data_IF_646517012406
#
_entry.id   IF_646517012406
#
_cell.length_a   1.000
_cell.length_b   1.000
_cell.length_c   1.000
_cell.angle_alpha   90.00
_cell.angle_beta   90.00
_cell.angle_gamma   90.00
#
_symmetry.space_group_name_H-M   'P 1'
#
loop_
_entity.id
_entity.type
_entity.pdbx_description
1 polymer ?
#
# COMPACT_ATOMS: atom_id res chain seq x y z
N UNK A 1 13.49 27.91 6.37
CA UNK A 1 13.56 26.43 6.27
C UNK A 1 14.25 26.12 7.32
N UNK A 2 14.23 24.53 7.93
CA UNK A 2 15.25 24.18 9.06
C UNK A 2 16.42 23.78 8.51
N UNK A 3 17.14 24.25 9.50
CA UNK A 3 18.84 24.27 9.23
C UNK A 3 19.37 22.66 8.94
N UNK A 4 18.82 22.16 9.61
CA UNK A 4 19.44 20.43 9.75
C UNK A 4 18.84 19.54 8.56
N UNK A 5 17.16 19.98 7.92
CA UNK A 5 17.52 19.32 6.92
C UNK A 5 17.14 20.09 5.22
N UNK A 6 18.60 19.01 4.90
CA UNK A 6 18.88 19.70 3.06
C UNK A 6 18.21 18.69 2.00
N UNK A 7 18.54 17.29 2.37
CA UNK A 7 18.08 16.68 1.12
C UNK A 7 16.81 15.73 1.40
N UNK A 8 16.01 16.30 1.56
CA UNK A 8 14.41 15.32 1.84
C UNK A 8 13.64 14.98 0.66
N UNK A 9 14.15 13.66 0.13
CA UNK A 9 13.76 12.89 -1.07
C UNK A 9 12.62 11.96 -1.38
N UNK A 10 11.56 12.00 0.06
CA UNK A 10 10.61 10.99 0.23
C UNK A 10 9.61 11.38 1.24
N UNK A 11 8.56 11.49 0.56
CA UNK A 11 7.52 11.87 1.73
C UNK A 11 6.70 10.70 2.14
N UNK A 12 6.11 9.76 3.41
CA UNK A 12 5.52 8.95 4.09
C UNK A 12 4.17 9.43 4.56
N UNK A 13 3.16 8.37 4.11
CA UNK A 13 1.81 9.06 4.85
C UNK A 13 1.76 7.93 5.45
N UNK A 14 1.20 8.05 6.64
CA UNK A 14 0.47 6.86 7.90
C UNK A 14 -0.94 7.59 7.10
N UNK A 15 -2.09 6.54 6.37
CA UNK A 15 -3.29 7.33 5.91
C UNK A 15 -4.00 7.42 7.26
N UNK A 16 -4.28 6.06 7.80
CA UNK A 16 -4.51 5.82 8.96
C UNK A 16 -4.41 4.85 9.91
N UNK A 17 -4.81 4.61 11.19
CA UNK A 17 -4.53 3.49 12.00
C UNK A 17 -5.47 2.42 12.15
N UNK A 18 -6.40 2.31 11.15
CA UNK A 18 -7.39 1.62 11.14
C UNK A 18 -6.88 0.57 10.05
N UNK A 19 -6.93 -0.63 10.68
CA UNK A 19 -6.62 -1.64 9.44
C UNK A 19 -7.66 -2.91 9.88
N UNK A 20 -8.18 -3.42 8.49
CA UNK A 20 -8.84 -4.80 8.41
C UNK A 20 -7.93 -6.28 8.88
N UNK A 21 -6.37 -5.93 8.24
CA UNK A 21 -5.50 -7.53 9.68
C UNK A 21 -5.44 -7.20 10.51
N UNK A 22 -5.43 -8.18 11.15
CA UNK A 22 -4.71 -8.57 12.68
C UNK A 22 -3.43 -9.54 12.59
N UNK A 23 -2.59 -8.87 11.92
CA UNK A 23 -1.40 -9.37 11.53
C UNK A 23 -0.49 -10.04 12.75
N UNK A 24 0.12 -11.24 13.73
CA UNK A 24 1.03 -11.08 14.63
C UNK A 24 2.07 -10.77 14.43
N UNK A 25 2.39 -10.22 13.53
CA UNK A 25 4.04 -9.54 13.09
C UNK A 25 3.58 -8.01 13.40
N UNK A 26 2.78 -7.63 13.15
CA UNK A 26 2.61 -5.97 12.65
C UNK A 26 3.06 -4.78 14.14
N UNK A 27 4.10 -4.61 13.94
CA UNK A 27 4.94 -3.87 14.68
C UNK A 27 4.42 -2.78 15.51
N UNK A 28 3.09 -2.15 14.97
CA UNK A 28 2.31 -1.00 15.41
C UNK A 28 1.17 -1.52 16.26
N UNK A 29 1.13 -2.86 16.12
CA UNK A 29 0.35 -4.11 17.26
C UNK A 29 -0.94 -3.71 16.86
N UNK A 30 -2.03 -3.26 18.32
CA UNK A 30 -3.34 -4.03 17.32
C UNK A 30 -3.90 -2.41 16.87
N UNK A 31 -4.89 -2.61 16.03
CA UNK A 31 -5.52 -1.46 15.14
C UNK A 31 -7.19 -1.48 15.46
N UNK A 32 -7.82 -2.34 16.25
CA UNK A 32 -8.86 -2.21 16.89
C UNK A 32 -9.41 -0.76 17.39
N UNK A 33 -10.66 0.00 16.82
CA UNK A 33 -11.15 0.93 17.09
C UNK A 33 -11.12 2.18 16.73
N UNK A 34 -9.53 2.23 15.96
CA UNK A 34 -9.23 3.52 15.22
C UNK A 34 -9.79 3.67 14.07
N UNK A 35 -10.77 4.95 13.96
CA UNK A 35 -11.24 5.39 12.77
C UNK A 35 -10.79 6.71 12.09
N UNK A 36 -9.80 7.22 12.58
CA UNK A 36 -9.52 8.53 12.33
C UNK A 36 -8.24 8.20 10.98
N UNK A 37 -8.43 9.20 10.17
CA UNK A 37 -7.39 9.11 9.04
C UNK A 37 -6.63 10.62 8.90
N UNK A 38 -5.86 10.82 8.10
CA UNK A 38 -5.54 11.58 7.32
C UNK A 38 -6.30 12.78 6.23
N UNK A 39 -6.61 13.88 6.73
CA UNK A 39 -7.69 14.72 6.41
C UNK A 39 -6.79 14.80 4.54
N UNK A 40 -7.76 14.61 3.67
CA UNK A 40 -6.88 14.92 2.42
C UNK A 40 -6.20 15.69 1.99
N UNK A 41 -6.97 17.11 2.37
CA UNK A 41 -6.95 18.26 2.07
C UNK A 41 -5.61 19.02 2.15
N UNK A 42 -5.48 18.54 3.48
CA UNK A 42 -4.45 18.84 4.40
C UNK A 42 -3.08 18.02 3.75
N UNK A 43 -3.41 16.47 3.84
CA UNK A 43 -2.09 15.65 3.18
C UNK A 43 -1.73 16.12 1.61
N UNK A 44 -2.50 16.55 0.80
CA UNK A 44 -2.28 17.20 -0.67
C UNK A 44 -1.29 18.48 -0.67
N UNK A 45 -1.82 19.19 0.03
CA UNK A 45 -1.52 20.74 0.67
C UNK A 45 0.09 20.72 1.40
N UNK A 46 0.26 19.14 2.45
CA UNK A 46 1.67 18.98 2.75
C UNK A 46 2.43 18.42 1.14
N UNK A 47 2.20 17.68 0.52
CA UNK A 47 2.49 17.15 -0.83
C UNK A 47 3.32 18.75 -1.58
N UNK A 48 2.28 19.75 -1.87
CA UNK A 48 2.93 20.50 -2.14
C UNK A 48 3.82 21.63 -1.86
N UNK A 49 3.80 21.74 -0.38
CA UNK A 49 4.43 23.23 0.26
C UNK A 49 6.02 22.13 0.51
N UNK A 50 5.93 20.64 0.76
CA UNK A 50 7.29 20.06 0.85
C UNK A 50 7.84 20.20 -0.63
N UNK A 51 6.95 19.71 -1.49
CA UNK A 51 7.99 19.76 -2.97
C UNK A 51 8.23 21.47 -3.33
N UNK A 52 7.44 21.94 -2.89
CA UNK A 52 8.05 23.40 -3.31
C UNK A 52 9.40 23.88 -2.82
N UNK A 53 9.99 23.04 -1.80
CA UNK A 53 11.11 23.42 -0.82
C UNK A 53 12.12 22.31 -1.26
N UNK A 54 11.55 21.28 -1.68
CA UNK A 54 12.77 19.92 -2.11
C UNK A 54 12.24 19.51 -2.91
N UNK A 55 13.27 18.91 -3.63
CA UNK A 55 13.50 17.92 -4.69
C UNK A 55 12.83 16.36 -4.16
N UNK A 56 11.60 16.05 -4.40
CA UNK A 56 10.82 15.12 -3.50
C UNK A 56 10.94 13.83 -5.00
N UNK A 57 11.69 12.70 -4.57
CA UNK A 57 11.45 11.94 -5.81
C UNK A 57 10.62 10.66 -5.92
N UNK A 58 10.01 10.56 -4.32
CA UNK A 58 8.99 9.27 -3.64
C UNK A 58 8.16 10.14 -2.68
N UNK A 59 6.64 9.43 -3.19
CA UNK A 59 5.38 9.50 -2.07
C UNK A 59 5.33 8.16 -1.82
N UNK A 60 4.68 8.13 -0.82
CA UNK A 60 4.52 6.66 -0.18
C UNK A 60 3.34 6.57 0.67
N UNK A 61 1.96 5.89 0.34
CA UNK A 61 1.29 6.23 1.08
C UNK A 61 0.92 4.69 1.95
N UNK A 62 1.06 4.23 3.09
CA UNK A 62 0.70 3.28 3.81
C UNK A 62 -0.01 3.37 5.30
N UNK A 63 -0.01 2.75 6.23
CA UNK A 63 -0.15 2.60 7.72
C UNK A 63 -1.06 1.24 8.45
N UNK A 64 -2.20 1.39 9.45
CA UNK A 64 -2.74 0.09 8.56
C UNK A 64 -3.56 -0.49 7.12
N UNK A 65 -4.47 0.00 6.68
CA UNK A 65 -5.37 -0.70 5.75
C UNK A 65 -5.28 0.73 4.84
N UNK A 66 -4.49 1.33 4.33
CA UNK A 66 -4.69 2.68 3.63
C UNK A 66 -5.55 3.00 2.49
N UNK A 67 -6.26 2.08 1.77
CA UNK A 67 -7.56 1.77 0.63
C UNK A 67 -8.87 1.92 1.85
N UNK A 68 -8.46 1.65 3.14
CA UNK A 68 -9.55 2.04 3.71
C UNK A 68 -10.42 3.87 3.32
N UNK A 69 -9.47 4.24 2.95
CA UNK A 69 -9.39 5.76 2.54
C UNK A 69 -9.18 6.33 1.72
N UNK A 70 -9.42 5.17 0.13
CA UNK A 70 -9.49 5.32 -1.14
C UNK A 70 -8.79 7.01 -1.94
N UNK A 71 -10.35 7.62 -1.30
CA UNK A 71 -10.01 9.10 -2.00
C UNK A 71 -8.74 9.93 -1.44
N UNK A 72 -8.09 10.00 -0.22
CA UNK A 72 -7.48 10.27 0.63
C UNK A 72 -6.03 10.22 -0.04
N UNK A 73 -5.56 8.44 -0.44
CA UNK A 73 -4.36 7.80 -1.15
C UNK A 73 -4.39 8.90 -2.52
N UNK A 74 -5.53 8.37 -3.32
CA UNK A 74 -5.53 8.95 -4.98
C UNK A 74 -5.45 10.70 -4.87
N UNK A 75 -6.07 11.49 -3.87
CA UNK A 75 -5.74 12.98 -3.49
C UNK A 75 -3.84 13.48 -3.43
N UNK A 76 -3.26 12.60 -2.90
CA UNK A 76 -2.02 12.27 -2.63
C UNK A 76 -1.03 12.05 -3.69
N UNK A 77 -1.73 11.11 -4.11
CA UNK A 77 -0.91 10.83 -5.84
C UNK A 77 -0.79 11.05 -6.70
N UNK A 78 -2.21 11.79 -6.95
CA UNK A 78 -2.30 12.92 -7.74
C UNK A 78 -1.96 14.29 -7.90
N UNK A 79 -1.76 14.62 -6.56
CA UNK A 79 -0.83 15.70 -6.24
C UNK A 79 0.81 15.75 -6.35
N UNK A 80 1.50 14.88 -5.71
CA UNK A 80 2.29 14.15 -6.04
C UNK A 80 2.76 13.79 -7.97
N UNK A 81 1.93 13.21 -8.53
CA UNK A 81 2.19 13.13 -10.26
C UNK A 81 2.05 14.23 -11.27
N UNK A 82 1.15 15.36 -10.25
CA UNK A 82 0.76 16.70 -11.11
C UNK A 82 2.35 17.72 -10.65
N UNK A 83 2.79 16.79 -9.34
CA UNK A 83 4.49 17.82 -9.49
C UNK A 83 5.70 17.01 -9.91
N UNK A 84 5.24 15.83 -10.66
CA UNK A 84 6.66 15.24 -11.31
C UNK A 84 7.43 14.36 -10.26
N UNK A 85 7.23 14.14 -9.70
CA UNK A 85 7.26 13.09 -8.20
C UNK A 85 7.32 11.84 -8.89
N UNK A 86 8.51 11.41 -9.19
CA UNK A 86 9.08 10.29 -10.02
C UNK A 86 8.41 8.90 -9.04
N UNK A 87 8.93 8.09 -8.11
CA UNK A 87 8.07 6.84 -7.36
C UNK A 87 7.05 7.38 -6.67
N UNK A 88 5.44 7.05 -7.00
CA UNK A 88 4.46 7.01 -6.31
C UNK A 88 3.37 5.68 -5.64
N UNK A 89 4.23 5.49 -4.50
CA UNK A 89 4.23 4.34 -3.75
C UNK A 89 2.76 3.94 -2.75
N UNK A 90 2.08 2.55 -3.18
CA UNK A 90 1.45 2.00 -2.40
C UNK A 90 1.29 1.12 -1.89
N UNK A 91 1.57 0.73 -0.03
CA UNK A 91 1.68 -0.13 0.54
C UNK A 91 0.40 -0.68 1.26
N UNK A 92 -0.08 -2.24 0.55
CA UNK A 92 -1.57 -2.69 0.73
C UNK A 92 -1.89 -3.78 1.47
N UNK A 93 -2.44 -4.25 2.20
CA UNK A 93 -2.94 -5.74 2.22
C UNK A 93 -3.72 -6.27 1.38
N UNK A 94 -4.50 -4.86 0.49
CA UNK A 94 -5.35 -5.46 -0.75
C UNK A 94 -6.82 -5.57 -0.07
N UNK A 95 -7.25 -5.56 1.19
CA UNK A 95 -8.47 -6.40 1.89
C UNK A 95 -9.22 -4.82 2.55
N UNK A 96 -9.77 -4.09 1.25
CA UNK A 96 -10.67 -2.69 2.22
C UNK A 96 -12.01 -2.75 2.32
N UNK A 97 -12.50 -4.28 1.46
CA UNK A 97 -14.22 -4.31 0.83
C UNK A 97 -14.13 -5.85 0.65
N UNK A 98 -15.67 -5.94 0.76
CA UNK A 98 -16.29 -6.99 0.08
C UNK A 98 -17.04 -7.14 -1.25
N UNK A 99 -16.96 -5.76 -1.67
CA UNK A 99 -17.98 -5.03 -3.00
C UNK A 99 -16.91 -5.38 -3.80
N UNK A 100 -17.15 -6.06 -4.69
CA UNK A 100 -16.46 -5.98 -5.96
C UNK A 100 -16.22 -4.99 -7.01
N UNK A 101 -17.13 -4.35 -6.87
CA UNK A 101 -18.03 -3.16 -7.92
C UNK A 101 -16.57 -2.02 -7.46
N UNK A 102 -16.47 -1.81 -6.13
CA UNK A 102 -15.92 -0.81 -4.92
C UNK A 102 -14.23 -1.09 -5.50
N UNK A 103 -13.67 -2.73 -5.31
CA UNK A 103 -12.64 -3.15 -5.23
C UNK A 103 -12.00 -2.90 -6.72
N UNK A 104 -13.00 -2.57 -8.00
CA UNK A 104 -12.78 -2.61 -9.37
C UNK A 104 -12.52 -0.83 -9.27
N UNK A 105 -13.00 -0.22 -9.07
CA UNK A 105 -13.39 1.28 -8.45
C UNK A 105 -12.04 2.05 -8.31
N UNK A 106 -12.22 1.10 -6.68
CA UNK A 106 -10.76 1.40 -6.10
C UNK A 106 -9.25 1.48 -7.04
N UNK A 107 -9.41 -0.12 -7.73
CA UNK A 107 -7.95 -0.15 -8.78
C UNK A 107 -8.35 0.48 -9.66
N UNK A 108 -8.96 1.20 -10.19
CA UNK A 108 -8.85 2.17 -11.63
C UNK A 108 -8.45 3.76 -10.97
N UNK A 109 -9.25 4.02 -10.03
CA UNK A 109 -9.08 5.28 -9.27
C UNK A 109 -7.19 5.38 -9.02
N UNK A 110 -6.56 4.20 -8.06
CA UNK A 110 -5.04 4.14 -8.05
C UNK A 110 -4.55 4.79 -9.32
N UNK A 111 -4.93 3.85 -10.79
CA UNK A 111 -4.06 3.87 -11.28
C UNK A 111 -4.41 5.46 -12.42
N UNK A 112 -5.29 6.18 -12.00
CA UNK A 112 -5.78 7.68 -12.69
C UNK A 112 -5.25 8.30 -11.85
N UNK A 113 -4.92 8.38 -10.24
CA UNK A 113 -3.90 8.96 -9.57
C UNK A 113 -2.71 8.77 -10.27
N UNK A 114 -2.19 8.13 -10.50
CA UNK A 114 -1.11 8.09 -11.27
C UNK A 114 0.04 7.05 -10.33
N UNK A 115 -0.73 6.02 -9.56
CA UNK A 115 0.16 5.57 -8.71
C UNK A 115 0.60 4.24 -9.74
N UNK A 116 2.07 4.25 -9.81
CA UNK A 116 3.06 3.62 -10.47
C UNK A 116 3.80 2.65 -9.21
N UNK A 117 3.49 2.04 -8.12
CA UNK A 117 4.65 1.32 -7.28
C UNK A 117 3.48 1.16 -6.74
N UNK A 118 2.96 -0.64 -6.62
CA UNK A 118 1.90 -0.85 -5.35
C UNK A 118 2.65 -2.44 -4.93
N UNK A 119 2.74 -2.08 -3.55
CA UNK A 119 3.20 -3.46 -2.55
C UNK A 119 2.27 -3.88 -2.17
N UNK A 120 1.57 -5.19 -2.30
CA UNK A 120 0.63 -6.29 -2.08
C UNK A 120 1.00 -6.98 -0.91
N UNK A 121 0.60 -6.91 0.15
CA UNK A 121 1.39 -7.24 1.71
C UNK A 121 0.22 -8.78 1.42
N UNK A 122 1.04 -9.74 0.98
CA UNK A 122 0.69 -11.24 1.26
C UNK A 122 1.97 -12.21 2.04
N UNK A 123 1.38 -12.81 2.69
CA UNK A 123 2.16 -14.08 3.56
C UNK A 123 1.31 -14.61 4.92
N UNK A 124 2.20 -15.57 5.24
CA UNK A 124 1.21 -16.50 6.04
C UNK A 124 0.43 -15.52 7.21
N UNK A 125 0.81 -14.44 7.40
CA UNK A 125 0.01 -13.68 8.98
C UNK A 125 -0.45 -12.75 8.35
N UNK A 126 -0.53 -12.26 6.87
CA UNK A 126 -2.10 -11.29 6.70
C UNK A 126 -3.15 -12.57 6.80
N UNK A 127 -2.60 -13.50 5.79
CA UNK A 127 -4.15 -14.56 5.12
C UNK A 127 -4.41 -15.06 6.96
N UNK A 128 -4.00 -14.96 8.18
CA UNK A 128 -4.46 -15.20 9.43
C UNK A 128 -5.98 -15.02 9.16
N UNK A 129 -5.85 -14.11 8.74
CA UNK A 129 -7.14 -12.65 9.41
C UNK A 129 -7.72 -12.36 8.12
N UNK A 130 -7.33 -12.48 6.84
CA UNK A 130 -7.50 -11.75 5.96
C UNK A 130 -7.83 -12.84 4.55
N UNK A 131 -9.27 -12.80 3.93
CA UNK A 131 -9.45 -13.81 2.91
C UNK A 131 -8.18 -13.81 1.65
N UNK A 132 -7.73 -14.64 1.55
CA UNK A 132 -6.80 -14.80 0.02
C UNK A 132 -7.62 -14.17 -1.23
N UNK A 133 -8.81 -15.09 -1.52
CA UNK A 133 -9.84 -14.64 -2.47
C UNK A 133 -9.88 -13.28 -2.91
N UNK A 134 -10.59 -12.25 -1.98
CA UNK A 134 -10.68 -11.36 -2.00
C UNK A 134 -9.47 -10.53 -2.22
N UNK A 135 -8.12 -10.50 -1.77
CA UNK A 135 -6.80 -9.88 -2.50
C UNK A 135 -6.29 -10.20 -3.79
N UNK A 136 -6.89 -11.38 -4.14
CA UNK A 136 -6.29 -11.75 -5.20
C UNK A 136 -7.27 -11.09 -6.30
N UNK A 137 -8.16 -11.27 -6.32
CA UNK A 137 -9.56 -10.56 -7.22
C UNK A 137 -9.09 -8.61 -7.00
N UNK A 138 -8.60 -7.90 -5.90
CA UNK A 138 -7.57 -6.91 -6.12
C UNK A 138 -6.36 -6.87 -7.10
N UNK A 139 -5.88 -7.52 -6.68
CA UNK A 139 -4.27 -7.70 -7.43
C UNK A 139 -5.00 -8.31 -9.20
N UNK A 140 -5.81 -8.80 -9.26
CA UNK A 140 -6.24 -9.14 -10.65
C UNK A 140 -6.85 -7.69 -10.96
N UNK A 141 -7.67 -6.99 -10.82
CA UNK A 141 -8.13 -5.83 -11.04
C UNK A 141 -6.78 -4.34 -11.08
N UNK A 142 -5.83 -4.40 -9.81
CA UNK A 142 -4.82 -4.09 -10.37
C UNK A 142 -3.77 -3.90 -11.68
N UNK A 143 -3.39 -5.13 -11.99
CA UNK A 143 -2.81 -5.51 -13.07
C UNK A 143 -3.85 -5.25 -14.23
N UNK A 144 -5.13 -5.90 -14.07
CA UNK A 144 -5.62 -5.30 -15.16
C UNK A 144 -5.89 -3.29 -15.32
N UNK A 145 -5.92 -2.59 -14.43
CA UNK A 145 -5.56 -1.28 -14.45
C UNK A 145 -4.35 -0.71 -14.78
N UNK A 146 -3.26 -1.39 -15.12
CA UNK A 146 -1.86 -1.09 -15.45
C UNK A 146 -0.96 -0.92 -14.38
N UNK A 147 -1.42 -0.90 -13.34
CA UNK A 147 -0.77 -0.86 -11.86
C UNK A 147 0.67 -1.97 -11.72
N UNK A 148 1.92 -1.03 -11.94
CA UNK A 148 3.22 -1.59 -11.35
C UNK A 148 2.96 -2.32 -10.16
N UNK A 149 2.89 -3.64 -10.08
CA UNK A 149 2.82 -4.18 -8.54
C UNK A 149 3.22 -5.52 -8.46
N UNK A 150 3.76 -5.55 -7.38
CA UNK A 150 4.93 -6.86 -6.00
C UNK A 150 4.45 -7.28 -5.73
N UNK A 151 4.14 -8.12 -5.04
CA UNK A 151 4.25 -8.90 -3.69
C UNK A 151 5.44 -8.63 -2.53
N UNK A 152 4.83 -8.37 -2.00
CA UNK A 152 5.36 -7.94 -0.30
C UNK A 152 5.34 -8.96 0.93
N UNK A 153 5.72 -10.05 0.56
CA UNK A 153 5.44 -11.03 2.08
C UNK A 153 6.07 -10.75 3.16
N UNK A 154 6.15 -10.86 4.11
CA UNK A 154 6.83 -10.81 5.57
C UNK A 154 7.67 -12.55 5.25
N UNK A 155 8.85 -12.67 5.97
CA UNK A 155 9.71 -13.91 6.15
C UNK A 155 9.79 -14.00 7.33
N UNK A 156 9.90 -14.82 8.38
CA UNK A 156 10.42 -15.25 9.59
C UNK A 156 12.01 -15.48 9.64
N UNK A 157 12.99 -14.74 9.88
CA UNK A 157 14.77 -15.11 9.94
C UNK A 157 14.69 -15.12 8.29
N UNK A 158 14.84 -15.46 7.22
CA UNK A 158 14.73 -15.06 6.04
C UNK A 158 13.71 -16.31 4.69
N UNK A 159 14.09 -15.42 3.78
CA UNK A 159 13.30 -16.23 2.86
C UNK A 159 13.77 -17.83 2.44
N UNK A 160 14.72 -18.12 2.89
CA UNK A 160 15.44 -19.47 3.08
C UNK A 160 14.89 -20.55 4.11
N UNK A 161 14.70 -20.07 5.09
CA UNK A 161 15.05 -20.51 6.28
C UNK A 161 13.74 -21.29 6.27
N UNK A 162 13.47 -22.76 7.17
CA UNK A 162 12.51 -23.67 6.67
C UNK A 162 11.49 -23.55 8.06
N UNK A 163 10.32 -23.37 8.16
CA UNK A 163 9.02 -23.47 9.28
C UNK A 163 8.41 -22.84 8.33
N UNK A 164 7.16 -23.11 9.54
CA UNK A 164 5.99 -23.20 9.01
C UNK A 164 5.05 -22.16 8.17
N UNK A 165 5.67 -21.23 8.88
CA UNK A 165 5.11 -19.42 8.32
C UNK A 165 5.90 -19.19 6.86
N UNK A 166 7.13 -19.26 6.83
CA UNK A 166 7.81 -19.47 5.30
C UNK A 166 7.32 -19.95 4.27
N UNK A 167 6.79 -21.93 4.89
CA UNK A 167 6.10 -22.66 3.92
C UNK A 167 4.73 -22.26 3.28
N UNK A 168 4.33 -21.59 3.97
CA UNK A 168 2.99 -21.24 4.03
C UNK A 168 2.99 -20.11 3.17
N UNK A 169 3.70 -19.17 3.41
CA UNK A 169 3.89 -17.33 2.73
C UNK A 169 4.29 -17.97 1.60
N UNK A 170 5.18 -18.72 0.89
CA UNK A 170 5.67 -19.56 -0.45
C UNK A 170 4.59 -19.99 -1.00
N UNK A 171 3.37 -21.07 -0.24
CA UNK A 171 2.20 -21.67 -0.72
C UNK A 171 0.90 -20.22 -1.42
N UNK A 172 1.39 -18.98 -0.10
CA UNK A 172 0.22 -18.19 -1.24
C UNK A 172 0.77 -17.50 -1.86
N UNK A 173 1.86 -17.01 -2.29
CA UNK A 173 2.82 -16.74 -3.47
C UNK A 173 2.26 -17.08 -4.50
N UNK A 174 2.97 -18.65 -3.99
CA UNK A 174 2.01 -19.32 -5.86
C UNK A 174 0.86 -19.11 -5.91
N UNK A 175 -0.40 -18.52 -5.50
CA UNK A 175 -2.07 -18.31 -5.67
C UNK A 175 -1.62 -17.13 -6.60
N UNK A 176 -0.45 -16.55 -6.91
CA UNK A 176 -0.72 -15.36 -7.56
C UNK A 176 0.31 -15.80 -9.45
N UNK A 177 0.51 -16.61 -9.10
CA UNK A 177 1.28 -17.07 -9.87
C UNK A 177 1.08 -16.69 -11.81
N UNK A 178 -0.35 -17.11 -11.82
CA UNK A 178 -1.73 -16.97 -13.36
C UNK A 178 -1.78 -15.26 -13.23
N UNK A 179 -0.85 -14.62 -12.07
CA UNK A 179 -0.99 -12.83 -12.35
C UNK A 179 0.16 -12.85 -12.82
N UNK A 180 1.01 -13.30 -12.88
CA UNK A 180 2.59 -12.99 -13.16
C UNK A 180 3.54 -12.04 -12.12
N UNK A 181 2.73 -11.93 -11.11
CA UNK A 181 3.36 -10.46 -10.31
C UNK A 181 4.56 -10.64 -9.64
N UNK A 182 5.34 -10.30 -10.15
CA UNK A 182 7.05 -10.55 -9.28
C UNK A 182 6.78 -10.54 -7.84
N UNK A 183 8.23 -10.83 -7.36
CA UNK A 183 7.71 -10.60 -5.61
C UNK A 183 8.94 -9.51 -5.74
N UNK A 184 8.51 -8.46 -4.66
CA UNK A 184 9.65 -7.17 -4.16
C UNK A 184 10.73 -7.41 -3.99
#
# INVERSE_FOLDING_TARGET
MNPYIKNLEKIEFVVTMACTGKCRHCSEGNHDGFTEHIDKTVAAEAVRKICSSYEISTVMTFGGEPLLYPDTVCAIHKTAASLGVAKRQVITNGFFSKNKDKIKTVALSLADSGVNALLLSVDAFHQETIPLDTVMFFAECAVDSGIPIKLQPAWLVSPGDQNPYNEKTKEIIRAFDPLHIPLN
#
